data_IF_630220061537
#
_entry.id   IF_630220061537
#
_cell.length_a   1.000
_cell.length_b   1.000
_cell.length_c   1.000
_cell.angle_alpha   90.00
_cell.angle_beta   90.00
_cell.angle_gamma   90.00
#
_symmetry.space_group_name_H-M   'P 1'
#
loop_
_entity.id
_entity.type
_entity.pdbx_description
1 polymer ?
#
# COMPACT_ATOMS: atom_id res chain seq x y z
N UNK A 1 -29.33 5.12 -1.17
CA UNK A 1 -28.84 6.35 -0.79
C UNK A 1 -27.93 6.93 0.64
N UNK A 2 -29.01 7.03 1.30
CA UNK A 2 -28.45 7.77 2.77
C UNK A 2 -26.84 7.06 2.93
N UNK A 3 -27.12 5.10 3.18
CA UNK A 3 -25.98 4.55 3.52
C UNK A 3 -24.50 5.12 2.62
N UNK A 4 -24.81 4.92 1.34
CA UNK A 4 -23.44 5.31 0.04
C UNK A 4 -23.28 7.05 0.68
N UNK A 5 -23.92 7.94 0.91
CA UNK A 5 -23.84 8.99 0.97
C UNK A 5 -22.88 9.13 2.92
N UNK A 6 -23.50 8.96 3.21
CA UNK A 6 -22.57 8.25 5.23
C UNK A 6 -21.77 8.10 5.09
N UNK A 7 -21.28 6.65 4.44
CA UNK A 7 -19.63 5.80 3.72
C UNK A 7 -18.86 6.93 3.18
N UNK A 8 -19.18 7.56 2.07
CA UNK A 8 -18.78 8.37 1.31
C UNK A 8 -18.05 9.73 2.09
N UNK A 9 -18.57 10.42 3.08
CA UNK A 9 -19.00 11.36 3.56
C UNK A 9 -17.60 11.02 4.57
N UNK A 10 -17.85 9.60 5.70
CA UNK A 10 -17.13 9.51 6.34
C UNK A 10 -15.52 9.33 5.86
N UNK A 11 -15.44 8.47 4.88
CA UNK A 11 -13.94 8.45 3.80
C UNK A 11 -13.44 9.37 3.88
N UNK A 12 -14.46 10.64 3.05
CA UNK A 12 -13.49 11.65 2.70
C UNK A 12 -13.37 12.75 3.61
N UNK A 13 -13.73 12.73 5.39
CA UNK A 13 -13.12 12.98 6.06
C UNK A 13 -11.88 12.14 6.11
N UNK A 14 -11.92 10.70 6.79
CA UNK A 14 -10.64 10.10 7.24
C UNK A 14 -9.30 10.45 5.90
N UNK A 15 -9.72 10.29 4.30
CA UNK A 15 -8.67 10.90 3.29
C UNK A 15 -8.07 12.13 3.83
N UNK A 16 -9.05 13.03 3.82
CA UNK A 16 -8.71 14.89 4.32
C UNK A 16 -7.54 15.10 5.32
N UNK A 17 -8.07 14.17 6.58
CA UNK A 17 -7.13 14.37 7.62
C UNK A 17 -5.84 13.65 7.64
N UNK A 18 -5.94 12.63 6.44
CA UNK A 18 -4.76 11.65 6.33
C UNK A 18 -3.72 12.28 5.32
N UNK A 19 -4.66 13.06 4.13
CA UNK A 19 -3.96 13.52 3.18
C UNK A 19 -2.98 15.35 3.51
N UNK A 20 -3.97 16.09 5.02
CA UNK A 20 -3.32 16.72 5.60
C UNK A 20 -2.01 16.22 6.68
N UNK A 21 -1.98 15.52 7.31
CA UNK A 21 -1.50 14.94 7.68
C UNK A 21 -0.03 14.23 7.00
N UNK A 22 0.11 13.27 5.72
CA UNK A 22 1.24 12.98 5.00
C UNK A 22 1.49 13.93 4.10
N UNK A 23 0.84 15.04 3.69
CA UNK A 23 1.80 15.95 2.69
C UNK A 23 2.99 16.33 3.00
N UNK A 24 4.08 16.05 3.49
CA UNK A 24 5.70 15.82 3.94
C UNK A 24 5.75 14.63 2.91
N UNK A 25 5.00 13.29 2.59
CA UNK A 25 5.67 12.62 2.05
C UNK A 25 5.42 12.00 0.34
N UNK A 26 5.71 12.50 -0.36
CA UNK A 26 5.38 12.77 -1.75
C UNK A 26 4.89 11.36 -2.16
N UNK A 27 5.92 10.59 -2.30
CA UNK A 27 5.02 9.39 -2.66
C UNK A 27 4.16 8.89 -2.30
N UNK A 28 2.95 9.07 -1.09
CA UNK A 28 1.65 8.63 -0.70
C UNK A 28 0.67 9.37 -1.09
N UNK A 29 1.39 10.88 -1.39
CA UNK A 29 -0.13 12.00 -1.96
C UNK A 29 -0.54 11.46 -3.00
N UNK A 30 -0.40 10.74 -4.33
CA UNK A 30 -0.80 10.52 -5.36
C UNK A 30 -2.07 9.18 -5.26
N UNK A 31 -1.78 8.45 -4.51
CA UNK A 31 -3.28 7.60 -4.33
C UNK A 31 -3.89 7.99 -3.25
N UNK A 32 -3.84 9.13 -2.41
CA UNK A 32 -4.80 9.44 -1.89
C UNK A 32 -5.75 10.53 -2.47
N UNK A 33 -4.99 11.37 -3.51
CA UNK A 33 -5.51 12.44 -4.22
C UNK A 33 -6.48 11.86 -5.36
N UNK A 34 -6.22 10.33 -6.03
CA UNK A 34 -7.11 9.49 -6.63
C UNK A 34 -8.08 9.12 -6.32
N UNK A 35 -7.75 8.42 -4.93
CA UNK A 35 -9.21 7.91 -4.18
C UNK A 35 -10.04 8.94 -3.74
N UNK A 36 -9.12 10.43 -3.15
CA UNK A 36 -10.14 11.25 -2.89
C UNK A 36 -10.93 11.87 -3.96
N UNK A 37 -10.48 11.47 -5.26
CA UNK A 37 -11.42 11.84 -6.34
C UNK A 37 -12.60 11.12 -6.57
N UNK A 38 -12.04 9.49 -6.39
CA UNK A 38 -13.24 8.32 -6.51
C UNK A 38 -14.39 8.60 -5.43
N UNK A 39 -13.83 8.94 -4.08
CA UNK A 39 -15.17 8.89 -3.15
C UNK A 39 -15.61 10.51 -3.15
N UNK A 40 -15.25 11.53 -3.67
CA UNK A 40 -15.71 13.14 -4.32
C UNK A 40 -16.78 12.21 -5.15
N UNK A 41 -16.64 11.39 -6.09
CA UNK A 41 -17.39 11.26 -7.39
C UNK A 41 -18.34 9.99 -6.77
N UNK A 42 -17.99 9.35 -5.64
CA UNK A 42 -19.25 8.33 -5.61
C UNK A 42 -20.20 9.02 -4.37
N UNK A 43 -19.95 10.17 -3.64
CA UNK A 43 -20.07 10.73 -2.76
C UNK A 43 -21.33 11.85 -3.67
N UNK A 44 -21.25 12.20 -4.82
CA UNK A 44 -21.83 13.36 -6.02
C UNK A 44 -22.83 12.11 -6.36
N UNK A 45 -22.30 11.26 -7.43
CA UNK A 45 -23.37 10.16 -7.62
C UNK A 45 -24.66 10.24 -6.82
N UNK A 46 -24.01 9.62 -5.40
CA UNK A 46 -25.60 9.07 -4.73
C UNK A 46 -25.89 10.08 -4.26
N UNK A 47 -25.62 11.40 -4.31
CA UNK A 47 -26.45 12.79 -3.88
C UNK A 47 -27.42 13.02 -4.94
N UNK A 48 -26.49 13.07 -6.01
CA UNK A 48 -27.01 13.61 -7.33
C UNK A 48 -28.14 12.55 -7.85
N UNK A 49 -27.72 11.02 -8.04
CA UNK A 49 -28.90 10.57 -8.97
C UNK A 49 -29.53 10.05 -7.42
N UNK A 50 -29.22 10.14 -6.52
CA UNK A 50 -30.25 9.60 -5.31
C UNK A 50 -31.43 10.36 -5.40
N UNK A 51 -30.79 11.56 -5.38
CA UNK A 51 -31.91 13.07 -5.25
C UNK A 51 -33.09 12.88 -6.14
N UNK A 52 -32.02 12.84 -7.92
CA UNK A 52 -33.40 12.41 -8.50
C UNK A 52 -34.07 11.44 -9.06
N UNK A 53 -33.65 10.37 -8.28
CA UNK A 53 -34.48 9.26 -8.33
C UNK A 53 -35.40 9.48 -7.03
N UNK A 54 -34.76 9.91 -6.43
CA UNK A 54 -36.33 10.55 -5.04
C UNK A 54 -37.20 10.67 -5.71
N UNK A 55 -37.00 12.34 -5.83
CA UNK A 55 -37.76 13.08 -7.07
C UNK A 55 -38.80 11.87 -7.68
N UNK A 56 -38.28 11.61 -8.43
CA UNK A 56 -38.70 10.87 -9.67
C UNK A 56 -39.86 9.73 -8.99
N UNK A 57 -39.84 9.05 -7.90
CA UNK A 57 -40.34 8.15 -6.74
C UNK A 57 -41.27 9.18 -5.92
N UNK A 58 -41.24 10.51 -5.22
CA UNK A 58 -42.10 11.06 -4.67
C UNK A 58 -43.29 11.33 -5.81
N UNK A 59 -43.26 11.81 -7.31
CA UNK A 59 -44.13 11.88 -8.23
C UNK A 59 -44.53 10.55 -9.04
N UNK A 60 -44.72 9.59 -8.15
CA UNK A 60 -45.48 7.98 -8.82
C UNK A 60 -44.96 7.66 -9.95
N UNK A 61 -43.65 8.34 -10.25
CA UNK A 61 -42.85 7.69 -11.42
C UNK A 61 -43.70 8.41 -13.06
N UNK A 62 -44.75 9.27 -12.45
CA UNK A 62 -45.48 9.79 -13.99
C UNK A 62 -44.64 11.07 -14.97
N UNK A 63 -43.85 10.29 -15.77
CA UNK A 63 -42.16 11.65 -15.95
C UNK A 63 -43.62 12.15 -17.31
N UNK A 64 -44.61 12.07 -17.41
CA UNK A 64 -45.25 12.74 -18.64
C UNK A 64 -45.89 14.04 -18.18
N UNK A 65 -46.33 13.87 -16.07
CA UNK A 65 -46.58 15.32 -15.79
C UNK A 65 -45.68 16.37 -15.32
N UNK A 66 -44.50 16.12 -15.33
CA UNK A 66 -43.27 16.77 -14.46
C UNK A 66 -42.26 17.30 -15.32
N UNK A 67 -41.88 16.17 -16.67
CA UNK A 67 -40.65 15.85 -17.18
C UNK A 67 -41.74 16.32 -19.33
N UNK A 68 -42.16 16.85 -19.18
CA UNK A 68 -42.62 17.01 -21.06
C UNK A 68 -41.54 17.07 -21.99
N UNK A 69 -40.65 17.97 -21.75
CA UNK A 69 -39.36 18.10 -22.68
C UNK A 69 -38.16 17.65 -22.43
N UNK A 70 -37.96 16.36 -21.25
CA UNK A 70 -37.08 14.99 -21.34
C UNK A 70 -35.87 15.94 -20.99
N UNK A 71 -35.92 16.96 -20.47
CA UNK A 71 -34.84 17.84 -19.99
C UNK A 71 -34.02 16.95 -18.91
N UNK A 72 -35.22 16.73 -17.90
CA UNK A 72 -34.81 16.14 -16.49
C UNK A 72 -34.49 14.94 -16.77
N UNK A 73 -34.91 14.00 -17.64
CA UNK A 73 -34.64 12.76 -17.62
C UNK A 73 -32.94 12.67 -18.74
N UNK A 74 -33.18 13.51 -19.63
CA UNK A 74 -31.65 13.97 -20.18
C UNK A 74 -30.42 13.94 -19.11
N UNK A 75 -31.19 15.05 -18.27
CA UNK A 75 -29.79 15.37 -17.06
C UNK A 75 -29.46 13.80 -15.77
N UNK A 76 -30.62 13.49 -15.92
CA UNK A 76 -30.11 12.40 -14.98
C UNK A 76 -29.84 11.37 -15.71
N UNK A 77 -30.09 11.03 -17.14
CA UNK A 77 -28.83 10.16 -18.00
C UNK A 77 -27.67 10.28 -18.15
N UNK A 78 -27.16 11.52 -18.57
CA UNK A 78 -26.23 12.19 -18.47
C UNK A 78 -25.45 12.00 -16.75
N UNK A 79 -25.80 12.21 -15.80
CA UNK A 79 -25.20 11.85 -14.19
C UNK A 79 -25.11 10.09 -13.84
N UNK A 80 -26.10 9.71 -14.22
CA UNK A 80 -26.08 7.97 -14.30
C UNK A 80 -24.60 7.66 -14.93
N UNK A 81 -24.52 8.26 -16.03
CA UNK A 81 -23.45 7.97 -17.36
C UNK A 81 -22.05 8.44 -16.84
N UNK A 82 -21.95 9.28 -16.82
CA UNK A 82 -20.65 9.96 -15.66
C UNK A 82 -20.26 10.03 -14.74
N UNK A 83 -21.53 9.35 -13.79
CA UNK A 83 -21.27 8.74 -12.49
C UNK A 83 -20.96 7.34 -12.41
N UNK A 84 -21.08 6.67 -13.46
CA UNK A 84 -20.75 5.42 -13.67
C UNK A 84 -19.58 5.03 -14.73
N UNK A 85 -19.15 5.48 -15.42
CA UNK A 85 -17.43 5.74 -15.94
C UNK A 85 -16.59 6.17 -15.39
N UNK A 86 -17.03 7.01 -14.36
CA UNK A 86 -15.78 8.50 -13.84
C UNK A 86 -14.96 7.05 -12.83
N UNK A 87 -15.89 6.31 -11.82
CA UNK A 87 -15.18 5.53 -10.89
C UNK A 87 -14.76 4.16 -11.22
N UNK A 88 -15.05 3.85 -12.50
CA UNK A 88 -14.30 2.42 -13.72
C UNK A 88 -12.81 3.07 -14.06
N UNK A 89 -13.13 4.39 -14.75
CA UNK A 89 -11.60 4.98 -15.00
C UNK A 89 -10.74 5.55 -13.80
N UNK A 90 -11.10 5.50 -12.69
CA UNK A 90 -10.29 6.10 -11.60
C UNK A 90 -9.86 4.70 -10.60
N UNK A 91 -10.58 3.82 -11.06
CA UNK A 91 -10.21 2.42 -10.46
C UNK A 91 -9.11 1.72 -11.65
N UNK A 92 -9.22 1.99 -13.15
CA UNK A 92 -8.18 1.88 -13.78
C UNK A 92 -6.55 2.37 -14.03
N UNK A 93 -6.84 4.33 -13.05
CA UNK A 93 -5.45 4.60 -13.36
C UNK A 93 -4.77 4.30 -11.96
N UNK A 94 -5.74 3.47 -10.47
CA UNK A 94 -5.18 3.54 -9.63
C UNK A 94 -4.33 2.24 -9.74
N UNK A 95 -5.15 1.51 -10.82
CA UNK A 95 -4.72 0.11 -10.61
C UNK A 95 -2.92 -0.10 -11.49
N UNK A 96 -3.07 0.98 -12.57
CA UNK A 96 -1.80 1.29 -13.05
C UNK A 96 -1.04 2.17 -11.74
N UNK A 97 -0.92 2.73 -11.35
CA UNK A 97 -0.58 3.82 -9.96
C UNK A 97 -0.07 2.64 -9.42
N UNK A 98 -1.10 1.91 -8.94
CA UNK A 98 0.09 0.73 -8.29
C UNK A 98 1.09 -0.50 -8.85
N UNK A 99 0.37 -0.66 -9.88
CA UNK A 99 1.28 -1.86 -10.98
C UNK A 99 2.66 -0.99 -11.21
N UNK A 100 2.70 0.49 -11.57
CA UNK A 100 4.34 0.79 -11.57
C UNK A 100 4.71 1.29 -10.04
N UNK A 101 4.04 1.14 -9.53
CA UNK A 101 4.75 1.35 -8.37
C UNK A 101 5.77 0.10 -7.44
N UNK A 102 4.48 -1.08 -7.94
CA UNK A 102 5.33 -2.28 -7.13
C UNK A 102 6.27 -3.05 -8.36
N UNK A 103 6.20 -2.80 -9.56
CA UNK A 103 7.39 -3.78 -10.63
C UNK A 103 8.26 -2.74 -10.79
N UNK A 104 7.97 -1.13 -10.97
CA UNK A 104 9.26 -0.39 -11.06
C UNK A 104 9.17 1.01 -10.72
N UNK A 105 9.53 0.62 -8.98
CA UNK A 105 9.81 1.59 -8.01
C UNK A 105 10.88 3.06 -8.25
N UNK A 106 11.87 2.65 -9.21
CA UNK A 106 12.75 3.74 -9.50
C UNK A 106 12.22 4.38 -10.47
N UNK A 107 11.15 4.08 -11.09
CA UNK A 107 10.54 4.71 -12.27
C UNK A 107 9.25 5.44 -11.65
N UNK A 108 8.90 4.90 -10.76
CA UNK A 108 7.33 5.66 -10.46
C UNK A 108 8.07 6.82 -9.42
N UNK A 109 9.26 6.97 -9.42
CA UNK A 109 9.72 8.22 -8.56
C UNK A 109 10.42 9.45 -9.47
N UNK A 110 10.65 8.87 -10.50
CA UNK A 110 11.41 9.93 -11.37
C UNK A 110 10.18 10.29 -12.23
N UNK A 111 9.42 9.65 -13.05
CA UNK A 111 8.91 9.97 -14.05
C UNK A 111 7.04 10.25 -13.80
N UNK A 112 6.10 9.96 -12.58
CA UNK A 112 5.29 9.77 -11.66
C UNK A 112 5.69 11.65 -11.01
N UNK A 113 5.91 12.62 -11.29
CA UNK A 113 6.01 14.12 -11.24
C UNK A 113 4.67 14.38 -10.53
N UNK A 114 4.33 15.33 -9.68
CA UNK A 114 3.38 15.64 -9.19
C UNK A 114 2.64 16.20 -10.74
N UNK A 115 3.42 17.23 -11.78
CA UNK A 115 2.67 18.00 -12.52
C UNK A 115 1.28 16.99 -12.98
N UNK A 116 1.96 15.08 -13.92
CA UNK A 116 1.43 14.60 -14.90
C UNK A 116 0.13 14.53 -14.17
N UNK A 117 0.19 13.71 -12.77
CA UNK A 117 -1.19 13.50 -11.38
C UNK A 117 -2.16 14.43 -11.79
N UNK A 118 -1.51 15.63 -10.78
CA UNK A 118 -2.55 16.87 -10.67
C UNK A 118 -3.69 17.13 -12.13
N UNK A 119 -2.72 16.46 -13.87
CA UNK A 119 -3.17 16.92 -14.77
C UNK A 119 -4.35 16.24 -14.99
N UNK A 120 -4.05 14.33 -14.82
CA UNK A 120 -4.29 13.37 -14.94
C UNK A 120 -6.48 13.35 -13.93
N UNK A 121 -6.05 13.97 -13.10
CA UNK A 121 -7.45 13.45 -12.26
C UNK A 121 -8.42 14.21 -13.15
N UNK A 122 -8.51 15.86 -13.63
CA UNK A 122 -9.64 16.49 -14.07
C UNK A 122 -9.36 15.96 -15.36
N UNK A 123 -8.55 15.16 -16.59
CA UNK A 123 -8.65 15.02 -17.73
C UNK A 123 -9.39 13.68 -17.66
N UNK A 124 -9.51 13.03 -16.56
CA UNK A 124 -10.57 11.37 -16.32
C UNK A 124 -11.98 11.92 -16.26
N UNK A 125 -12.54 13.19 -15.42
CA UNK A 125 -13.68 13.83 -15.66
C UNK A 125 -13.67 14.10 -16.76
N UNK A 126 -12.73 15.08 -17.53
CA UNK A 126 -13.47 15.22 -18.65
C UNK A 126 -13.89 14.34 -19.83
N UNK A 127 -13.12 12.81 -19.41
CA UNK A 127 -12.93 11.89 -20.51
C UNK A 127 -14.42 11.43 -20.63
N UNK A 128 -14.94 11.12 -18.89
CA UNK A 128 -16.00 10.66 -18.70
C UNK A 128 -17.19 11.41 -19.23
N UNK A 129 -17.33 12.96 -19.04
CA UNK A 129 -18.13 13.68 -19.10
C UNK A 129 -18.53 14.27 -20.44
N UNK A 130 -17.39 14.11 -21.62
CA UNK A 130 -17.67 14.32 -22.70
C UNK A 130 -18.18 13.00 -23.36
N UNK A 131 -17.89 11.70 -22.61
CA UNK A 131 -18.90 10.32 -22.94
C UNK A 131 -20.25 10.71 -22.34
N UNK A 132 -20.47 11.35 -21.30
CA UNK A 132 -22.12 10.88 -20.97
C UNK A 132 -22.91 12.55 -21.75
N UNK A 133 -21.95 13.36 -22.07
CA UNK A 133 -22.75 14.43 -22.78
C UNK A 133 -23.17 14.24 -24.48
N UNK A 134 -22.40 13.26 -24.48
CA UNK A 134 -21.89 12.56 -26.40
C UNK A 134 -23.73 12.25 -27.06
N UNK A 135 -24.85 11.54 -26.07
CA UNK A 135 -25.73 11.67 -26.66
C UNK A 135 -26.77 13.20 -27.02
N UNK A 136 -26.22 13.81 -26.18
CA UNK A 136 -26.93 15.28 -25.98
C UNK A 136 -26.64 15.86 -27.25
N UNK A 137 -25.08 16.15 -27.31
CA UNK A 137 -24.26 16.50 -28.64
C UNK A 137 -24.60 16.29 -29.66
N UNK A 138 -25.18 15.06 -30.13
CA UNK A 138 -25.38 14.21 -31.43
C UNK A 138 -27.26 14.12 -31.57
N UNK A 139 -28.12 14.70 -30.53
CA UNK A 139 -29.43 14.41 -30.55
C UNK A 139 -29.66 13.55 -30.56
N UNK A 140 -29.67 12.29 -29.68
CA UNK A 140 -30.30 11.44 -29.15
C UNK A 140 -30.30 11.38 -27.99
N UNK A 141 -31.03 11.70 -27.23
CA UNK A 141 -31.10 12.24 -25.39
C UNK A 141 -31.52 10.77 -24.89
N UNK A 142 -31.09 11.18 -23.83
CA UNK A 142 -31.94 9.60 -22.84
C UNK A 142 -32.85 9.35 -23.13
N UNK A 143 -33.37 8.14 -22.49
CA UNK A 143 -34.77 8.04 -22.03
C UNK A 143 -34.75 7.11 -20.96
N UNK A 144 -36.07 7.25 -20.21
CA UNK A 144 -37.11 6.62 -19.35
C UNK A 144 -36.79 4.89 -19.78
N UNK A 145 -36.28 4.54 -18.56
CA UNK A 145 -36.28 2.94 -19.08
C UNK A 145 -37.75 2.12 -18.55
N UNK A 146 -38.40 0.85 -18.76
CA UNK A 146 -39.54 0.41 -18.45
C UNK A 146 -39.80 0.44 -16.86
N UNK A 147 -38.79 0.35 -15.71
CA UNK A 147 -39.05 0.55 -14.81
C UNK A 147 -39.74 1.75 -14.43
N UNK A 148 -39.55 2.54 -14.92
CA UNK A 148 -40.17 4.44 -15.01
C UNK A 148 -38.69 5.05 -13.79
N UNK A 149 -37.94 4.75 -12.70
CA UNK A 149 -37.51 4.47 -12.13
C UNK A 149 -35.73 5.76 -12.48
N UNK A 150 -35.28 5.54 -13.60
CA UNK A 150 -34.03 6.11 -13.94
C UNK A 150 -34.41 6.25 -15.72
N UNK A 151 -33.52 7.31 -15.78
CA UNK A 151 -33.22 7.67 -17.46
C UNK A 151 -31.74 7.02 -17.70
N UNK A 152 -31.28 6.27 -19.12
CA UNK A 152 -30.67 6.15 -19.74
C UNK A 152 -30.60 6.19 -21.51
N UNK A 153 -29.39 5.39 -21.84
CA UNK A 153 -29.14 5.33 -23.23
C UNK A 153 -30.76 4.22 -23.96
N UNK A 154 -31.27 4.62 -24.91
CA UNK A 154 -32.40 4.36 -26.00
C UNK A 154 -31.76 2.73 -25.95
N UNK A 155 -32.58 1.87 -25.39
CA UNK A 155 -32.05 0.62 -25.42
C UNK A 155 -33.10 -0.46 -26.04
N UNK A 156 -34.01 0.12 -26.21
CA UNK A 156 -35.73 -0.42 -26.59
C UNK A 156 -36.21 0.35 -27.64
N UNK A 157 -36.64 -0.49 -28.81
CA UNK A 157 -37.65 -0.03 -30.13
C UNK A 157 -36.79 -0.25 -31.43
N UNK A 158 -37.01 0.84 -32.19
CA UNK A 158 -36.60 0.62 -33.37
C UNK A 158 -35.12 1.70 -33.07
N UNK A 159 -34.38 1.42 -33.49
CA UNK A 159 -33.12 2.03 -33.41
C UNK A 159 -32.03 1.91 -34.48
N UNK A 160 -31.62 3.10 -34.80
CA UNK A 160 -30.42 3.43 -35.71
C UNK A 160 -28.44 2.89 -34.97
N UNK A 161 -27.82 2.80 -35.88
CA UNK A 161 -26.90 2.44 -35.87
C UNK A 161 -25.87 3.48 -34.37
N UNK A 162 -26.46 4.63 -34.35
CA UNK A 162 -26.15 5.57 -33.31
C UNK A 162 -26.43 5.28 -32.03
N UNK A 163 -28.01 4.78 -31.71
CA UNK A 163 -28.24 4.27 -30.86
C UNK A 163 -27.50 2.98 -30.09
N UNK A 164 -26.98 2.20 -31.07
CA UNK A 164 -26.57 1.17 -30.66
C UNK A 164 -25.10 1.59 -30.16
N UNK A 165 -24.49 2.08 -31.12
CA UNK A 165 -23.24 3.15 -30.92
C UNK A 165 -22.72 3.41 -29.48
N UNK A 166 -23.40 4.79 -28.88
CA UNK A 166 -23.49 5.22 -27.76
C UNK A 166 -23.20 4.49 -26.39
N UNK A 167 -24.16 3.51 -25.93
CA UNK A 167 -24.20 2.34 -25.21
C UNK A 167 -23.06 1.49 -25.43
N UNK A 168 -22.39 1.03 -26.38
CA UNK A 168 -21.53 0.83 -26.46
C UNK A 168 -20.33 1.17 -26.28
N UNK A 169 -20.24 2.80 -26.62
CA UNK A 169 -18.81 3.31 -26.35
C UNK A 169 -18.37 3.70 -24.69
N UNK A 170 -19.65 3.79 -24.08
CA UNK A 170 -19.78 3.61 -22.57
C UNK A 170 -19.42 1.92 -21.83
N UNK A 171 -20.12 1.06 -22.26
CA UNK A 171 -20.08 -0.26 -21.83
C UNK A 171 -18.35 -1.05 -22.33
N UNK A 172 -17.89 -0.45 -23.61
CA UNK A 172 -16.56 -0.93 -23.48
C UNK A 172 -15.38 -0.39 -23.31
N UNK A 173 -15.88 1.06 -23.22
CA UNK A 173 -14.79 2.19 -21.85
C UNK A 173 -14.46 1.33 -20.99
N UNK A 174 -15.73 1.29 -20.10
CA UNK A 174 -15.90 0.53 -19.10
C UNK A 174 -15.46 -0.77 -18.65
N UNK A 175 -15.60 -1.82 -19.63
CA UNK A 175 -15.05 -3.41 -19.61
C UNK A 175 -13.42 -3.38 -19.87
N UNK A 176 -12.75 -2.11 -20.66
CA UNK A 176 -11.91 -2.02 -20.99
C UNK A 176 -10.61 -1.49 -19.36
N UNK A 177 -11.55 -0.47 -18.57
CA UNK A 177 -11.37 -0.23 -17.71
C UNK A 177 -10.85 -0.88 -16.09
N UNK A 178 -11.84 -1.83 -16.62
CA UNK A 178 -12.22 -3.04 -15.76
C UNK A 178 -11.30 -4.18 -15.91
N UNK A 179 -10.51 -4.53 -17.02
CA UNK A 179 -9.91 -5.50 -17.92
C UNK A 179 -8.75 -5.10 -17.35
N UNK A 180 -8.11 -3.37 -17.39
CA UNK A 180 -6.83 -2.56 -17.72
C UNK A 180 -6.40 -3.20 -15.86
N UNK A 181 -7.88 -2.55 -14.97
CA UNK A 181 -7.71 -2.77 -13.34
C UNK A 181 -7.03 -4.11 -12.94
N UNK A 182 -7.95 -5.52 -13.37
CA UNK A 182 -8.12 -6.58 -13.39
C UNK A 182 -6.50 -7.36 -13.83
N UNK A 183 -5.66 -6.88 -14.72
CA UNK A 183 -4.67 -7.17 -15.25
C UNK A 183 -3.74 -6.64 -14.33
N UNK A 184 -3.86 -5.18 -14.26
CA UNK A 184 -2.31 -4.54 -13.14
C UNK A 184 -2.85 -5.15 -11.58
N UNK A 185 -3.54 -5.43 -11.11
CA UNK A 185 -4.16 -6.05 -9.82
C UNK A 185 -3.69 -7.29 -9.60
N UNK A 186 -3.42 -8.02 -10.72
CA UNK A 186 -2.81 -9.32 -10.80
C UNK A 186 -1.51 -9.35 -10.52
N UNK A 187 -0.68 -8.97 -11.66
CA UNK A 187 0.34 -8.57 -11.52
C UNK A 187 1.49 -7.69 -10.55
N UNK A 188 0.74 -6.92 -9.71
CA UNK A 188 0.95 -6.43 -9.05
C UNK A 188 1.09 -7.49 -7.35
N UNK A 189 0.04 -8.01 -7.27
CA UNK A 189 -0.65 -9.58 -6.27
C UNK A 189 0.75 -10.49 -6.41
N UNK A 190 0.62 -11.04 -8.07
CA UNK A 190 2.13 -12.03 -8.47
C UNK A 190 3.29 -11.60 -7.78
N UNK A 191 3.43 -9.94 -8.45
CA UNK A 191 4.99 -9.60 -7.77
C UNK A 191 5.20 -10.06 -6.35
N UNK A 192 4.42 -9.55 -6.10
CA UNK A 192 4.49 -9.23 -4.68
C UNK A 192 4.32 -10.45 -4.01
N UNK A 193 3.63 -11.80 -4.08
CA UNK A 193 3.55 -13.01 -3.57
C UNK A 193 5.23 -13.47 -4.63
N UNK A 194 5.78 -12.98 -5.38
CA UNK A 194 6.71 -13.77 -6.23
C UNK A 194 8.16 -13.15 -5.29
N UNK A 195 8.24 -11.90 -4.96
CA UNK A 195 9.66 -11.43 -4.07
C UNK A 195 9.22 -12.26 -2.40
N UNK A 196 7.83 -12.74 -1.95
CA UNK A 196 8.01 -13.52 -0.87
C UNK A 196 8.75 -14.65 -0.73
N UNK A 197 8.46 -16.03 -1.42
CA UNK A 197 8.67 -16.83 -2.19
C UNK A 197 9.78 -16.83 -2.20
N UNK A 198 10.55 -15.69 -2.71
CA UNK A 198 11.94 -15.58 -3.16
C UNK A 198 13.19 -15.13 -1.66
N UNK A 199 12.67 -14.92 -0.73
CA UNK A 199 12.77 -14.46 0.60
C UNK A 199 12.39 -15.12 1.66
N UNK A 200 11.88 -16.14 1.57
CA UNK A 200 11.62 -17.01 2.82
C UNK A 200 12.67 -17.83 2.57
N UNK A 201 13.20 -17.89 2.03
CA UNK A 201 14.67 -19.12 1.87
C UNK A 201 15.94 -18.68 3.25
N UNK A 202 15.68 -17.54 3.86
CA UNK A 202 16.88 -16.76 4.62
C UNK A 202 16.40 -16.12 5.91
N UNK A 203 15.59 -15.90 6.14
CA UNK A 203 14.84 -15.06 7.23
C UNK A 203 13.40 -14.74 8.10
N UNK A 204 12.94 -15.06 9.35
CA UNK A 204 11.64 -15.10 10.12
C UNK A 204 10.40 -14.08 9.69
N UNK A 205 9.20 -14.76 10.01
CA UNK A 205 8.28 -13.80 9.05
C UNK A 205 7.87 -12.59 9.72
N UNK A 206 8.35 -11.52 9.13
CA UNK A 206 7.79 -10.38 9.52
C UNK A 206 6.65 -9.70 8.62
N UNK A 207 5.49 -10.75 8.37
CA UNK A 207 4.34 -11.59 7.39
C UNK A 207 3.41 -10.42 7.21
N UNK A 208 3.35 -9.58 7.98
CA UNK A 208 1.81 -9.10 8.47
C UNK A 208 0.97 -7.96 7.41
N UNK A 209 3.01 -6.81 7.20
CA UNK A 209 2.47 -5.53 6.05
C UNK A 209 1.90 -5.63 4.59
N UNK A 210 2.61 -6.83 4.09
CA UNK A 210 2.90 -7.10 2.63
C UNK A 210 1.79 -7.94 2.21
N UNK A 211 1.17 -9.23 3.26
CA UNK A 211 -0.25 -9.71 2.84
C UNK A 211 -2.10 -8.34 2.77
N UNK A 212 -1.40 -7.77 3.65
CA UNK A 212 -2.59 -6.78 3.83
C UNK A 212 -2.44 -6.11 1.99
N UNK A 213 -1.64 -5.37 1.63
CA UNK A 213 -1.32 -4.80 0.53
C UNK A 213 -1.78 -5.81 -0.87
N UNK A 214 -1.85 -7.50 -0.63
CA UNK A 214 -1.98 -8.33 -1.18
C UNK A 214 -3.45 -8.16 -1.25
N UNK A 215 -4.28 -8.79 -0.02
CA UNK A 215 -5.99 -9.07 0.18
C UNK A 215 -6.40 -7.85 -0.25
N UNK A 216 -5.95 -6.04 0.01
CA UNK A 216 -6.55 -5.03 -0.64
C UNK A 216 -6.77 -5.35 -1.79
N UNK A 217 -6.00 -5.33 -2.84
CA UNK A 217 -5.72 -5.72 -4.56
C UNK A 217 -6.77 -6.72 -4.97
N UNK A 218 -6.53 -7.69 -4.24
CA UNK A 218 -7.49 -8.25 -4.61
C UNK A 218 -9.19 -8.57 -4.24
N UNK A 219 -9.18 -7.77 -2.81
CA UNK A 219 -10.88 -7.67 -2.94
C UNK A 219 -11.33 -6.26 -3.69
N UNK A 220 -10.86 -5.15 -3.97
CA UNK A 220 -11.03 -3.81 -4.62
C UNK A 220 -10.95 -4.62 -6.16
N UNK A 221 -10.34 -4.97 -6.77
CA UNK A 221 -10.49 -6.63 -7.78
C UNK A 221 -11.95 -7.39 -8.10
N UNK A 222 -12.01 -7.92 -6.71
CA UNK A 222 -13.51 -8.50 -7.13
C UNK A 222 -14.27 -7.91 -6.87
N UNK A 223 -14.68 -6.78 -5.72
CA UNK A 223 -16.18 -6.15 -5.61
C UNK A 223 -16.37 -5.28 -7.44
N UNK A 224 -15.43 -4.92 -7.98
CA UNK A 224 -15.80 -4.07 -9.30
C UNK A 224 -16.00 -5.19 -9.87
N UNK A 225 -15.18 -6.25 -10.35
CA UNK A 225 -15.52 -7.25 -11.49
C UNK A 225 -17.19 -7.75 -11.10
N UNK A 226 -17.72 -8.08 -9.97
CA UNK A 226 -18.82 -8.28 -9.31
C UNK A 226 -19.98 -7.14 -9.50
N UNK A 227 -19.72 -6.58 -9.18
CA UNK A 227 -20.87 -4.96 -9.09
C UNK A 227 -20.76 -4.37 -10.68
N UNK A 228 -20.04 -3.86 -11.25
CA UNK A 228 -20.10 -3.66 -12.47
C UNK A 228 -19.81 -4.42 -14.19
N UNK A 229 -19.26 -5.44 -13.54
CA UNK A 229 -19.07 -6.62 -14.89
C UNK A 229 -20.55 -6.77 -15.94
N UNK A 230 -21.62 -7.74 -14.65
CA UNK A 230 -22.29 -7.66 -15.08
C UNK A 230 -23.49 -6.35 -16.17
N UNK A 231 -23.65 -5.68 -15.02
CA UNK A 231 -23.95 -4.37 -16.14
C UNK A 231 -23.40 -4.15 -17.29
N UNK A 232 -22.47 -3.92 -17.40
CA UNK A 232 -21.58 -3.29 -18.54
C UNK A 232 -21.78 -4.35 -19.88
N UNK A 233 -21.84 -5.91 -19.38
CA UNK A 233 -21.98 -6.57 -20.27
C UNK A 233 -23.64 -7.52 -20.66
N UNK A 234 -24.57 -6.74 -19.65
CA UNK A 234 -26.22 -6.67 -19.95
C UNK A 234 -26.44 -5.73 -20.89
N UNK A 235 -25.62 -4.58 -20.85
CA UNK A 235 -25.57 -3.18 -22.20
C UNK A 235 -25.36 -3.45 -23.33
N UNK A 236 -23.84 -4.37 -23.32
CA UNK A 236 -23.74 -4.84 -24.50
C UNK A 236 -24.73 -5.75 -25.08
N UNK A 237 -25.04 -6.78 -24.19
CA UNK A 237 -26.55 -7.72 -24.52
C UNK A 237 -27.43 -7.19 -25.70
N UNK A 238 -28.08 -6.06 -24.48
CA UNK A 238 -29.09 -5.69 -25.03
C UNK A 238 -28.80 -4.70 -25.99
N UNK A 239 -27.79 -3.94 -26.48
CA UNK A 239 -27.82 -3.14 -27.60
C UNK A 239 -27.43 -3.93 -28.99
N UNK A 240 -26.64 -5.50 -28.82
CA UNK A 240 -26.64 -6.34 -29.70
C UNK A 240 -27.63 -7.05 -30.38
N UNK A 241 -28.36 -7.40 -29.35
CA UNK A 241 -29.84 -8.29 -29.22
C UNK A 241 -31.35 -7.59 -28.74
N UNK A 242 -31.62 -7.66 -29.96
CA UNK A 242 -33.26 -6.80 -29.48
C UNK A 242 -33.99 -8.77 -29.07
N UNK A 243 -34.19 -8.14 -26.44
CA UNK A 243 -34.66 -9.43 -25.92
C UNK A 243 -35.58 -8.33 -25.41
N UNK A 244 -36.48 -9.22 -25.54
CA UNK A 244 -37.95 -8.91 -24.51
C UNK A 244 -37.79 -8.43 -23.07
N UNK A 245 -38.98 -9.12 -22.40
CA UNK A 245 -38.65 -8.18 -20.80
C UNK A 245 -37.98 -8.80 -20.02
N UNK A 246 -37.57 -9.84 -20.02
CA UNK A 246 -36.67 -10.74 -19.53
C UNK A 246 -35.52 -9.74 -19.13
N UNK A 247 -34.84 -9.76 -20.18
CA UNK A 247 -33.38 -8.50 -20.20
C UNK A 247 -33.65 -7.19 -19.61
N UNK A 248 -34.88 -6.66 -19.38
CA UNK A 248 -34.92 -5.41 -18.65
C UNK A 248 -34.72 -5.37 -17.14
N UNK A 249 -35.54 -6.48 -16.32
CA UNK A 249 -35.27 -6.99 -15.11
C UNK A 249 -34.06 -6.59 -14.42
N UNK A 250 -33.70 -8.04 -15.50
CA UNK A 250 -32.21 -8.01 -15.21
C UNK A 250 -31.37 -7.09 -15.64
N UNK A 251 -31.39 -5.83 -16.65
CA UNK A 251 -30.73 -4.34 -16.47
C UNK A 251 -30.81 -4.04 -15.03
N UNK A 252 -32.03 -3.79 -14.38
CA UNK A 252 -32.27 -2.95 -13.03
C UNK A 252 -31.48 -4.00 -12.36
N UNK A 253 -31.67 -4.86 -12.06
CA UNK A 253 -30.88 -5.79 -11.09
C UNK A 253 -29.11 -5.63 -11.03
N UNK A 254 -28.60 -5.56 -12.12
CA UNK A 254 -27.29 -5.24 -12.55
C UNK A 254 -27.07 -4.02 -12.39
N UNK A 255 -27.67 -2.75 -12.55
CA UNK A 255 -27.65 -1.38 -12.25
C UNK A 255 -27.66 -1.57 -10.89
N UNK A 256 -28.43 -2.28 -10.20
CA UNK A 256 -28.67 -2.11 -8.88
C UNK A 256 -26.88 -2.61 -8.03
N UNK A 257 -26.81 -3.65 -8.52
CA UNK A 257 -24.96 -3.89 -8.45
C UNK A 257 -24.41 -3.17 -8.13
N UNK A 258 -24.58 -2.70 -9.52
CA UNK A 258 -23.45 -1.47 -10.17
C UNK A 258 -23.41 -0.35 -8.94
N UNK A 259 -24.64 -0.14 -7.88
CA UNK A 259 -24.75 1.06 -7.09
C UNK A 259 -24.16 0.42 -5.73
N UNK A 260 -23.79 -0.48 -5.83
CA UNK A 260 -23.29 -1.67 -4.19
C UNK A 260 -21.78 -1.14 -4.36
N UNK A 261 -20.97 -1.20 -5.61
CA UNK A 261 -19.85 -0.58 -5.72
C UNK A 261 -19.20 0.52 -5.27
N UNK A 262 -19.65 2.06 -5.58
CA UNK A 262 -19.92 3.39 -4.74
C UNK A 262 -19.83 2.99 -3.28
N UNK A 263 -20.52 2.16 -2.62
CA UNK A 263 -20.92 2.09 -1.27
C UNK A 263 -19.71 1.23 -0.64
N UNK A 264 -19.41 0.03 -1.30
CA UNK A 264 -18.14 -0.53 -0.80
C UNK A 264 -16.71 -0.35 -1.08
N UNK A 265 -16.75 0.23 -2.20
CA UNK A 265 -15.16 1.01 -2.38
C UNK A 265 -14.56 1.54 -1.23
N UNK A 266 -15.37 2.85 -0.91
CA UNK A 266 -14.15 3.20 0.46
C UNK A 266 -14.15 2.18 1.35
N UNK A 267 -15.54 1.75 1.79
CA UNK A 267 -14.95 0.60 2.96
C UNK A 267 -14.03 -0.40 2.43
N UNK A 268 -13.36 -1.06 1.61
CA UNK A 268 -12.57 -1.74 0.61
C UNK A 268 -11.42 -1.34 1.55
N UNK A 269 -11.03 0.14 1.16
CA UNK A 269 -9.77 0.86 1.60
C UNK A 269 -9.65 1.32 2.84
N UNK A 270 -10.92 1.14 3.67
CA UNK A 270 -10.67 1.81 5.26
C UNK A 270 -10.22 0.32 5.90
N UNK A 271 -11.39 -0.45 5.84
CA UNK A 271 -11.71 -1.72 6.44
C UNK A 271 -10.43 -2.64 6.09
N UNK A 272 -9.87 -2.96 5.25
CA UNK A 272 -8.62 -3.56 5.10
C UNK A 272 -7.55 -2.84 5.52
N UNK A 273 -7.13 -2.27 6.25
CA UNK A 273 -6.22 -0.72 6.72
C UNK A 273 -5.61 -1.85 7.73
N UNK A 274 -4.26 -1.52 7.86
CA UNK A 274 -3.54 -2.52 9.12
C UNK A 274 -4.25 -1.89 10.46
N UNK A 275 -4.49 -0.80 10.70
CA UNK A 275 -4.72 -0.45 11.93
C UNK A 275 -6.15 -0.36 12.17
N UNK A 276 -6.71 -0.86 11.02
CA UNK A 276 -8.55 -1.15 11.15
C UNK A 276 -8.54 -2.74 11.67
N UNK A 277 -7.99 -3.29 10.73
CA UNK A 277 -7.85 -5.06 10.98
C UNK A 277 -7.27 -5.30 12.09
N UNK A 278 -6.10 -5.13 13.24
CA UNK A 278 -4.86 -5.24 14.02
C UNK A 278 -6.38 -4.87 14.85
N UNK A 279 -7.12 -4.39 14.97
CA UNK A 279 -8.44 -3.57 16.03
C UNK A 279 -9.37 -4.69 16.16
N UNK A 280 -10.07 -5.22 14.71
CA UNK A 280 -10.97 -5.62 14.55
C UNK A 280 -10.60 -7.45 15.15
N UNK A 281 -9.56 -7.49 14.66
CA UNK A 281 -8.79 -8.88 15.40
C UNK A 281 -9.00 -8.89 16.87
N UNK A 282 -8.25 -7.63 17.35
CA UNK A 282 -8.42 -7.40 18.89
C UNK A 282 -9.61 -7.50 19.70
N UNK A 283 -10.47 -6.89 18.52
CA UNK A 283 -12.08 -7.01 19.22
C UNK A 283 -12.70 -8.38 19.06
N UNK A 284 -12.79 -8.95 18.06
CA UNK A 284 -13.00 -10.46 17.53
C UNK A 284 -12.27 -11.58 18.75
N UNK A 285 -11.04 -11.06 19.17
CA UNK A 285 -10.68 -12.50 19.78
C UNK A 285 -11.04 -11.86 21.52
N UNK A 286 -11.70 -10.59 21.63
CA UNK A 286 -12.08 -10.23 22.43
C UNK A 286 -13.82 -10.77 22.72
N UNK A 287 -14.41 -11.02 21.74
CA UNK A 287 -15.64 -11.79 21.99
C UNK A 287 -15.65 -13.52 21.36
N UNK A 288 -14.40 -13.83 20.86
CA UNK A 288 -14.22 -15.35 21.25
C UNK A 288 -13.08 -15.37 22.21
N UNK A 289 -12.99 -14.91 23.06
CA UNK A 289 -11.75 -15.47 24.32
C UNK A 289 -13.28 -15.43 25.47
N UNK A 290 -13.18 -16.87 26.02
CA UNK A 290 -14.23 -17.22 27.17
C UNK A 290 -13.94 -16.06 28.56
N UNK A 291 -14.68 -15.66 29.33
CA UNK A 291 -14.55 -15.22 30.35
C UNK A 291 -13.68 -16.19 31.66
N UNK A 292 -12.64 -15.54 31.69
CA UNK A 292 -12.24 -16.56 32.99
C UNK A 292 -12.58 -16.53 33.89
N UNK A 293 -13.50 -17.39 34.60
CA UNK A 293 -14.06 -17.71 35.71
C UNK A 293 -13.07 -18.25 36.58
N UNK A 294 -12.96 -17.44 38.01
CA UNK A 294 -11.68 -18.56 38.75
C UNK A 294 -10.38 -18.13 39.03
N UNK A 295 -9.99 -17.03 39.56
CA UNK A 295 -8.83 -16.86 40.88
C UNK A 295 -8.98 -17.82 41.32
N UNK A 296 -7.78 -18.29 41.39
CA UNK A 296 -7.11 -18.94 42.94
C UNK A 296 -5.83 -17.62 43.00
N UNK A 297 -5.61 -17.51 44.20
CA UNK A 297 -3.74 -17.38 44.10
C UNK A 297 -3.49 -18.79 44.89
N UNK A 298 -2.09 -18.80 44.05
CA UNK A 298 -1.40 -19.76 44.81
C UNK A 298 0.44 -19.51 44.47
N UNK A 299 1.04 -19.66 45.11
CA UNK A 299 2.50 -19.25 45.52
C UNK A 299 3.43 -19.37 43.93
N UNK A 300 4.76 -18.84 43.99
CA UNK A 300 5.76 -19.24 43.15
C UNK A 300 5.95 -20.07 43.68
N UNK A 301 6.38 -21.47 43.16
CA UNK A 301 7.39 -22.50 42.66
C UNK A 301 7.27 -23.05 41.16
N UNK A 302 8.00 -22.95 40.85
CA UNK A 302 8.72 -23.29 39.00
C UNK A 302 8.13 -24.41 38.80
N UNK A 303 8.44 -24.25 37.49
CA UNK A 303 7.92 -25.39 36.58
C UNK A 303 8.57 -25.51 35.54
N UNK A 304 9.06 -26.64 34.86
CA UNK A 304 10.12 -26.60 33.73
C UNK A 304 9.71 -25.83 32.68
N UNK A 305 10.64 -25.71 31.73
CA UNK A 305 10.02 -25.16 30.01
C UNK A 305 10.23 -26.56 29.24
N UNK A 306 8.77 -27.18 28.68
CA UNK A 306 8.73 -28.30 28.27
C UNK A 306 9.53 -27.78 26.89
N UNK A 307 10.37 -28.30 26.86
CA UNK A 307 11.79 -28.02 25.42
C UNK A 307 11.21 -29.34 25.27
N UNK A 308 10.52 -29.42 23.70
CA UNK A 308 10.27 -30.49 22.70
C UNK A 308 12.09 -31.01 22.09
N UNK A 309 12.71 -31.81 23.00
CA UNK A 309 14.13 -32.21 22.98
C UNK A 309 14.05 -33.05 21.28
N UNK A 310 14.62 -32.53 20.46
CA UNK A 310 15.40 -33.25 19.44
C UNK A 310 15.55 -34.65 19.64
N UNK A 311 14.92 -35.73 19.78
CA UNK A 311 15.47 -37.05 19.85
C UNK A 311 16.42 -37.81 19.18
N UNK A 312 17.67 -37.05 19.59
CA UNK A 312 18.73 -37.37 18.17
C UNK A 312 18.92 -38.59 17.83
N UNK A 313 18.32 -39.54 19.05
CA UNK A 313 18.87 -41.08 18.42
C UNK A 313 17.93 -41.87 17.33
N UNK A 314 16.98 -41.49 17.28
CA UNK A 314 15.96 -41.45 16.24
C UNK A 314 16.56 -40.77 14.54
N UNK A 315 17.09 -39.14 14.96
CA UNK A 315 17.60 -38.48 13.84
C UNK A 315 19.00 -39.94 12.93
N UNK A 316 19.51 -39.89 14.29
CA UNK A 316 20.77 -40.63 14.15
C UNK A 316 20.48 -42.22 13.10
N UNK A 317 19.36 -42.95 13.82
CA UNK A 317 18.47 -43.72 13.35
C UNK A 317 18.32 -44.27 11.93
N UNK A 318 17.26 -42.51 11.33
CA UNK A 318 16.99 -42.28 9.90
C UNK A 318 18.58 -41.94 9.15
N UNK A 319 19.61 -41.10 9.45
CA UNK A 319 20.34 -41.12 8.72
C UNK A 319 21.52 -42.31 8.52
N UNK A 320 21.30 -43.34 9.48
CA UNK A 320 22.17 -44.79 9.16
C UNK A 320 21.20 -45.36 7.82
N UNK A 321 20.07 -45.13 7.76
CA UNK A 321 18.90 -46.28 7.16
C UNK A 321 19.05 -45.71 5.57
N UNK A 322 19.00 -44.51 5.29
CA UNK A 322 19.53 -43.57 3.77
C UNK A 322 20.75 -43.58 3.27
N UNK A 323 20.76 -44.72 2.87
CA UNK A 323 22.11 -44.63 1.56
C UNK A 323 21.53 -44.17 0.45
N UNK A 324 22.16 -43.27 0.65
CA UNK A 324 22.47 -41.86 -0.64
C UNK A 324 24.03 -42.24 -1.12
N UNK A 325 24.36 -43.26 -2.21
CA UNK A 325 25.44 -43.24 -3.12
C UNK A 325 25.97 -44.90 -2.61
N UNK A 326 25.38 -45.83 -3.54
CA UNK A 326 26.69 -46.98 -4.27
C UNK A 326 27.16 -46.85 -4.70
N UNK A 327 28.90 -47.49 -4.96
CA UNK A 327 29.79 -47.58 -5.71
C UNK A 327 29.34 -47.76 -7.16
N UNK A 328 28.97 -46.58 -8.13
CA UNK A 328 28.62 -46.18 -9.31
C UNK A 328 26.97 -45.10 -9.73
N UNK A 329 26.59 -45.19 -8.71
CA UNK A 329 25.85 -43.86 -8.77
C UNK A 329 26.27 -42.49 -8.98
N UNK A 330 25.79 -41.89 -10.82
CA UNK A 330 25.80 -40.77 -10.64
C UNK A 330 25.45 -39.60 -10.02
N UNK A 331 26.76 -38.95 -9.62
CA UNK A 331 26.96 -37.90 -8.76
C UNK A 331 26.67 -36.69 -9.56
N UNK A 332 26.05 -35.72 -9.13
CA UNK A 332 25.55 -34.89 -10.38
C UNK A 332 26.68 -33.51 -10.17
N UNK A 333 27.71 -33.05 -10.69
CA UNK A 333 28.24 -32.07 -10.20
C UNK A 333 27.70 -30.87 -10.43
N UNK A 334 27.79 -30.33 -9.16
CA UNK A 334 26.89 -28.90 -8.47
C UNK A 334 28.19 -27.99 -9.05
N UNK A 335 28.44 -27.28 -10.47
CA UNK A 335 28.90 -26.48 -10.75
C UNK A 335 28.28 -24.96 -9.82
N UNK A 336 29.48 -24.85 -9.07
CA UNK A 336 29.43 -23.87 -8.27
C UNK A 336 29.82 -22.92 -9.22
N UNK A 337 29.16 -21.75 -9.80
CA UNK A 337 29.92 -20.44 -10.17
C UNK A 337 30.05 -19.33 -9.06
N UNK A 338 31.49 -19.32 -9.21
CA UNK A 338 31.72 -17.78 -8.46
C UNK A 338 31.18 -16.63 -9.35
N UNK A 339 30.60 -15.96 -9.28
CA UNK A 339 30.36 -14.65 -9.52
C UNK A 339 31.55 -13.58 -9.04
N UNK A 340 32.16 -13.21 -10.08
CA UNK A 340 33.02 -12.24 -9.59
C UNK A 340 32.69 -10.66 -9.62
N UNK A 341 32.45 -10.21 -8.09
CA UNK A 341 31.81 -8.78 -7.90
C UNK A 341 32.36 -7.59 -8.83
N UNK A 342 33.05 -7.66 -9.07
CA UNK A 342 33.85 -6.99 -9.77
C UNK A 342 32.89 -6.77 -11.57
N UNK A 343 31.61 -7.35 -12.12
CA UNK A 343 31.50 -7.47 -12.93
C UNK A 343 29.23 -6.76 -12.38
N UNK A 344 29.24 -7.05 -11.67
CA UNK A 344 28.11 -6.07 -11.03
C UNK A 344 28.18 -4.88 -10.22
N UNK A 345 29.55 -4.32 -9.88
CA UNK A 345 29.95 -2.75 -9.39
C UNK A 345 29.58 -2.20 -10.85
N UNK A 346 30.31 -2.43 -12.30
CA UNK A 346 30.03 -1.93 -13.52
C UNK A 346 28.54 -1.78 -13.97
N UNK A 347 27.40 -2.99 -13.33
CA UNK A 347 26.34 -2.64 -13.69
C UNK A 347 25.95 -2.02 -12.87
N UNK A 348 25.97 -1.50 -11.43
CA UNK A 348 26.02 -0.58 -10.48
C UNK A 348 26.15 0.75 -11.12
N UNK A 349 27.08 1.14 -11.19
CA UNK A 349 27.37 2.14 -11.96
C UNK A 349 26.88 2.89 -12.94
N UNK A 350 26.67 1.72 -13.88
CA UNK A 350 25.71 2.24 -15.25
C UNK A 350 24.41 2.72 -14.58
N UNK A 351 23.71 1.84 -13.77
CA UNK A 351 22.36 2.30 -13.33
C UNK A 351 22.25 3.25 -12.65
N UNK A 352 23.30 3.56 -11.59
CA UNK A 352 23.12 5.07 -11.44
C UNK A 352 23.65 6.57 -11.79
N UNK A 353 24.33 6.05 -12.78
CA UNK A 353 24.40 7.26 -14.03
C UNK A 353 23.21 7.19 -14.43
N UNK A 354 21.86 6.70 -14.61
CA UNK A 354 20.96 6.57 -14.92
C UNK A 354 20.20 7.54 -14.02
N UNK A 355 20.49 7.85 -13.13
CA UNK A 355 19.27 8.28 -11.69
C UNK A 355 19.84 9.88 -11.65
N UNK A 356 20.68 10.15 -12.34
CA UNK A 356 21.57 11.51 -12.58
C UNK A 356 22.21 12.01 -11.46
N UNK A 357 22.72 10.90 -10.66
CA UNK A 357 23.94 11.17 -9.32
C UNK A 357 24.72 11.84 -9.50
N UNK A 358 25.10 13.15 -8.70
CA UNK A 358 26.36 13.51 -9.08
C UNK A 358 27.28 13.19 -7.32
N UNK A 359 28.91 12.96 -7.98
CA UNK A 359 29.46 12.80 -6.77
C UNK A 359 29.90 13.77 -6.06
N UNK A 360 29.62 13.63 -4.37
CA UNK A 360 29.47 15.04 -3.95
C UNK A 360 31.54 14.30 -3.15
N UNK A 361 32.33 15.27 -3.23
CA UNK A 361 33.65 15.35 -2.43
C UNK A 361 33.17 15.62 -1.48
N UNK A 362 34.84 15.17 -0.34
CA UNK A 362 35.16 15.86 0.88
C UNK A 362 34.05 15.16 1.85
N UNK A 363 33.28 14.13 1.88
CA UNK A 363 32.30 13.67 2.53
C UNK A 363 33.39 12.92 3.59
N UNK A 364 34.19 12.91 4.30
CA UNK A 364 34.75 12.36 5.59
C UNK A 364 33.91 11.06 6.52
N UNK A 365 32.73 10.99 6.94
CA UNK A 365 32.20 10.00 7.19
C UNK A 365 30.54 10.00 7.14
N UNK A 366 29.92 8.82 6.95
CA UNK A 366 28.38 9.39 6.88
C UNK A 366 27.63 7.64 8.05
N UNK A 367 27.01 8.40 8.49
CA UNK A 367 26.16 7.88 9.89
C UNK A 367 25.17 6.97 9.56
N UNK A 368 24.43 5.90 9.52
CA UNK A 368 23.02 5.84 9.73
C UNK A 368 22.59 4.61 10.73
N UNK A 369 21.71 5.68 11.40
CA UNK A 369 20.81 5.44 12.99
C UNK A 369 19.83 4.66 12.57
N UNK A 370 19.95 3.30 13.19
CA UNK A 370 18.93 2.59 13.00
C UNK A 370 17.45 2.71 14.11
N UNK A 371 16.66 2.32 14.38
CA UNK A 371 15.79 2.11 15.23
C UNK A 371 15.99 1.26 16.02
N UNK A 372 16.95 0.28 16.04
CA UNK A 372 17.65 -0.96 16.91
C UNK A 372 18.95 -0.32 17.71
N UNK A 373 18.90 1.23 17.72
CA UNK A 373 20.53 1.62 18.37
C UNK A 373 21.97 1.43 17.86
N UNK A 374 21.58 0.84 16.84
CA UNK A 374 23.22 0.55 16.16
C UNK A 374 22.82 1.46 15.16
N UNK A 375 24.79 1.83 14.86
CA UNK A 375 24.66 2.56 13.42
C UNK A 375 25.48 1.78 12.92
N UNK A 376 25.30 2.00 11.08
CA UNK A 376 26.03 1.55 10.39
C UNK A 376 26.91 2.86 9.80
N UNK A 377 28.05 2.84 10.47
CA UNK A 377 29.19 4.02 10.09
C UNK A 377 30.23 3.66 9.19
N UNK A 378 30.28 5.06 8.00
CA UNK A 378 31.24 4.24 6.85
C UNK A 378 32.47 5.56 7.07
N UNK A 379 33.43 5.48 7.25
CA UNK A 379 35.08 5.91 6.89
C UNK A 379 35.05 6.30 5.96
N UNK A 380 35.41 7.68 4.90
CA UNK A 380 35.90 8.08 3.92
C UNK A 380 35.04 7.54 2.63
N UNK A 381 33.61 7.20 2.85
CA UNK A 381 32.71 6.60 1.65
C UNK A 381 32.74 7.66 0.41
N UNK A 382 32.65 7.13 -0.69
CA UNK A 382 32.33 7.75 -1.90
C UNK A 382 31.49 7.70 -2.53
N UNK A 383 30.39 8.81 -1.86
CA UNK A 383 28.93 9.42 -2.10
C UNK A 383 28.53 10.11 -3.72
N UNK A 384 27.61 9.44 -3.97
CA UNK A 384 26.78 10.20 -4.85
C UNK A 384 25.33 10.48 -4.82
N UNK A 385 25.07 11.74 -5.08
CA UNK A 385 23.89 12.00 -4.82
C UNK A 385 22.69 13.00 -5.89
N UNK A 386 21.44 12.15 -5.83
CA UNK A 386 20.80 13.09 -7.13
C UNK A 386 19.73 14.19 -6.06
N UNK A 387 19.83 15.36 -6.01
CA UNK A 387 19.47 16.81 -4.94
C UNK A 387 18.05 16.57 -5.06
N UNK A 388 17.40 16.39 -6.41
CA UNK A 388 16.45 16.63 -7.40
C UNK A 388 15.67 15.36 -6.79
N UNK A 389 15.85 13.95 -6.85
CA UNK A 389 15.24 12.55 -6.73
C UNK A 389 15.48 12.60 -5.07
N UNK A 390 16.33 13.40 -4.39
CA UNK A 390 16.51 13.06 -2.76
C UNK A 390 17.16 11.71 -2.39
N UNK A 391 18.20 10.94 -3.73
CA UNK A 391 18.49 10.13 -3.18
C UNK A 391 19.95 9.98 -3.46
N UNK A 392 20.48 9.48 -2.32
CA UNK A 392 21.75 9.13 -1.73
C UNK A 392 22.68 7.63 -2.30
N UNK A 393 23.53 7.55 -3.17
CA UNK A 393 24.25 6.34 -3.04
C UNK A 393 25.39 6.38 -2.39
N UNK A 394 25.58 5.71 -1.11
CA UNK A 394 26.77 5.80 -0.51
C UNK A 394 27.64 3.94 -0.59
N UNK A 395 29.10 4.54 -0.87
CA UNK A 395 29.31 3.39 -1.10
C UNK A 395 30.82 3.06 -0.92
N UNK A 396 31.12 2.16 -0.01
CA UNK A 396 32.43 2.27 1.26
C UNK A 396 32.73 1.01 1.85
N UNK A 397 33.61 0.90 2.46
CA UNK A 397 33.56 -0.36 3.73
C UNK A 397 32.48 0.57 5.15
N UNK A 398 31.57 -0.45 5.14
CA UNK A 398 30.36 -0.47 6.08
C UNK A 398 30.47 -1.33 7.69
N UNK A 399 30.82 -0.12 8.79
CA UNK A 399 30.97 -0.90 9.84
C UNK A 399 29.79 -1.05 10.65
N UNK A 400 29.30 -2.08 11.55
CA UNK A 400 27.89 -1.93 12.16
C UNK A 400 28.58 -1.56 13.98
N UNK A 401 28.39 -0.31 14.55
CA UNK A 401 28.73 -0.07 15.91
C UNK A 401 27.75 0.19 16.67
N UNK A 402 27.82 0.63 18.04
CA UNK A 402 26.41 1.27 18.87
C UNK A 402 26.79 2.02 19.25
N UNK A 403 25.82 2.99 19.07
CA UNK A 403 25.84 4.29 19.27
C UNK A 403 26.61 4.52 20.83
N UNK A 404 26.76 4.25 21.77
CA UNK A 404 27.45 4.62 22.81
C UNK A 404 28.50 4.19 22.47
N UNK A 405 29.12 3.85 21.73
CA UNK A 405 30.84 3.35 21.13
C UNK A 405 31.65 4.93 20.39
N UNK A 406 30.64 5.11 19.72
CA UNK A 406 30.63 6.66 19.05
C UNK A 406 29.94 8.26 19.74
N UNK A 407 29.95 7.91 21.27
CA UNK A 407 29.83 9.37 21.86
C UNK A 407 31.11 9.79 22.58
N UNK A 408 31.29 11.04 22.58
CA UNK A 408 30.37 12.02 22.08
C UNK A 408 30.59 12.84 21.18
N UNK A 409 31.51 11.91 20.10
CA UNK A 409 31.25 12.39 18.50
C UNK A 409 30.28 13.06 17.30
N UNK A 410 29.89 11.87 17.72
CA UNK A 410 28.06 11.61 16.80
C UNK A 410 27.00 12.77 17.31
N UNK A 411 27.05 13.03 18.66
CA UNK A 411 25.91 14.11 19.49
C UNK A 411 26.25 15.63 19.08
N UNK A 412 27.47 15.99 18.10
CA UNK A 412 27.06 17.06 17.07
C UNK A 412 26.53 17.34 15.88
N UNK A 413 26.82 16.07 15.56
CA UNK A 413 26.24 15.54 13.85
C UNK A 413 24.35 15.30 14.10
N UNK A 414 24.19 15.13 15.45
CA UNK A 414 22.54 14.78 15.75
C UNK A 414 21.66 16.14 15.46
N UNK A 415 20.86 16.53 14.89
CA UNK A 415 19.80 17.63 14.77
C UNK A 415 18.58 17.48 15.95
N UNK A 416 18.16 18.31 16.56
CA UNK A 416 17.54 18.55 17.61
C UNK A 416 16.26 17.18 17.52
N UNK A 417 15.44 16.92 16.28
CA UNK A 417 14.55 15.86 16.05
C UNK A 417 14.93 14.26 16.63
N UNK A 418 16.64 13.95 16.19
CA UNK A 418 17.33 13.07 16.36
C UNK A 418 17.43 12.78 17.76
N UNK A 419 18.13 13.91 18.86
CA UNK A 419 18.08 14.24 20.31
C UNK A 419 16.81 13.54 20.89
N UNK A 420 15.73 13.91 20.28
CA UNK A 420 14.40 13.47 21.00
C UNK A 420 14.60 12.14 20.67
N UNK A 421 14.85 11.19 20.30
CA UNK A 421 14.52 9.84 20.19
C UNK A 421 15.40 9.47 20.63
N UNK A 422 16.83 9.38 20.70
CA UNK A 422 17.99 9.04 21.82
C UNK A 422 17.77 9.32 22.91
N UNK A 423 17.05 10.52 23.73
CA UNK A 423 16.40 10.58 24.33
C UNK A 423 15.32 9.50 25.30
N UNK A 424 14.34 8.96 23.81
CA UNK A 424 13.65 7.77 24.33
C UNK A 424 13.95 6.85 24.42
N UNK A 425 15.19 6.59 23.92
CA UNK A 425 15.73 4.74 23.86
C UNK A 425 16.85 5.30 24.90
N UNK A 426 17.50 6.65 25.48
CA UNK A 426 17.95 6.05 26.82
C UNK A 426 17.06 6.13 28.08
N UNK A 427 15.65 6.61 27.88
CA UNK A 427 14.70 6.45 28.44
C UNK A 427 14.02 5.03 28.78
N UNK A 428 14.78 4.43 27.99
CA UNK A 428 14.60 2.78 27.97
C UNK A 428 15.42 1.77 28.38
N UNK A 429 16.37 2.04 28.87
CA UNK A 429 17.38 1.60 29.70
C UNK A 429 17.09 1.33 31.16
N UNK A 430 17.20 0.56 31.52
CA UNK A 430 17.37 0.82 32.94
C UNK A 430 17.84 1.54 34.16
N UNK A 431 17.60 2.08 34.65
CA UNK A 431 18.61 2.68 35.98
C UNK A 431 18.95 2.00 36.88
N UNK A 432 20.19 1.66 36.89
CA UNK A 432 20.56 0.10 37.83
C UNK A 432 22.01 -0.28 37.67
N UNK A 433 22.24 0.86 38.07
CA UNK A 433 23.85 1.41 38.52
C UNK A 433 23.88 2.66 39.12
N UNK A 434 23.26 2.71 40.04
CA UNK A 434 23.46 4.22 41.20
C UNK A 434 22.71 3.94 42.43
N UNK A 435 23.60 2.99 43.09
CA UNK A 435 23.54 2.72 44.70
C UNK A 435 24.23 1.90 45.36
N UNK A 436 25.22 2.52 45.37
CA UNK A 436 26.37 1.85 46.82
C UNK A 436 27.05 3.34 47.16
N UNK A 437 26.84 3.47 48.36
CA UNK A 437 28.07 3.94 49.02
C UNK A 437 28.13 5.16 48.70
N UNK A 438 27.86 6.64 49.65
CA UNK A 438 27.72 8.28 50.16
C UNK A 438 28.84 7.41 51.11
N UNK A 439 29.39 8.09 51.46
CA UNK A 439 29.40 9.09 52.71
C UNK A 439 30.26 10.37 53.04
N UNK A 440 29.35 11.47 53.37
CA UNK A 440 29.69 12.89 53.49
C UNK A 440 30.32 12.44 55.03
N UNK A 441 31.38 13.40 55.29
CA UNK A 441 31.96 14.40 54.69
C UNK A 441 33.11 15.33 55.85
N UNK A 442 34.18 15.78 55.06
CA UNK A 442 34.88 16.46 55.66
C UNK A 442 35.81 17.68 54.94
N UNK A 443 35.97 18.71 54.88
CA UNK A 443 36.61 20.17 53.82
C UNK A 443 38.16 19.87 54.13
N UNK A 444 38.44 20.22 52.85
CA UNK A 444 39.79 21.13 52.59
C UNK A 444 40.30 21.74 51.19
N UNK A 445 40.35 23.20 51.44
CA UNK A 445 40.29 23.90 49.89
C UNK A 445 41.56 23.64 48.98
N UNK A 446 41.61 24.04 47.94
CA UNK A 446 42.40 24.34 46.63
C UNK A 446 43.86 24.23 45.92
N UNK A 447 43.79 24.49 44.84
CA UNK A 447 44.89 24.95 44.29
C UNK A 447 45.63 23.99 43.80
N UNK A 448 46.35 24.09 42.57
CA UNK A 448 46.93 23.90 41.49
C UNK A 448 48.27 22.74 41.53
N UNK A 449 48.75 21.82 40.89
CA UNK A 449 50.45 22.17 40.27
C UNK A 449 50.31 21.02 39.12
N UNK A 450 51.11 21.29 38.45
CA UNK A 450 51.17 20.95 37.32
C UNK A 450 52.01 18.99 36.78
N UNK A 451 51.90 18.60 35.56
CA UNK A 451 52.31 17.20 34.94
C UNK A 451 53.58 17.45 34.22
N UNK A 452 54.25 16.26 34.24
CA UNK A 452 53.67 14.94 33.59
C UNK A 452 54.85 13.77 34.52
N UNK A 453 54.94 12.39 34.08
CA UNK A 453 55.17 11.57 32.93
C UNK A 453 55.40 10.50 32.75
N UNK A 454 55.70 9.56 31.95
CA UNK A 454 55.83 8.36 31.61
C UNK A 454 56.81 7.67 32.15
N UNK A 455 56.14 6.05 32.36
CA UNK A 455 57.34 4.87 32.08
C UNK A 455 56.98 3.76 32.08
N UNK A 456 56.64 2.74 30.87
CA UNK A 456 57.03 1.19 30.78
C UNK A 456 57.17 0.33 31.67
N UNK A 457 56.02 -0.80 31.60
CA UNK A 457 56.51 -2.13 31.40
C UNK A 457 55.30 -2.95 31.41
N UNK A 458 55.10 -3.55 29.75
CA UNK A 458 54.09 -4.01 29.38
C UNK A 458 54.82 -5.73 28.66
N UNK A 459 55.48 -6.17 28.89
CA UNK A 459 56.29 -7.36 28.05
C UNK A 459 56.30 -8.90 28.88
N UNK A 460 54.88 -9.00 30.04
CA UNK A 460 55.17 -10.01 30.39
C UNK A 460 53.83 -10.85 30.23
N UNK A 461 52.79 -10.54 29.23
CA UNK A 461 51.51 -11.50 28.88
C UNK A 461 51.32 -12.11 27.99
N UNK A 462 52.48 -12.32 27.23
CA UNK A 462 52.62 -13.21 25.90
C UNK A 462 53.43 -14.47 25.91
N UNK A 463 53.38 -15.16 27.07
CA UNK A 463 54.00 -16.36 27.28
C UNK A 463 53.13 -17.12 28.34
N UNK A 464 51.53 -17.92 27.83
CA UNK A 464 51.15 -19.46 28.44
C UNK A 464 50.26 -20.25 27.29
N UNK A 465 50.53 -19.93 25.80
CA UNK A 465 49.51 -20.76 24.99
C UNK A 465 50.53 -21.13 24.26
N UNK A 466 51.33 -22.03 24.66
CA UNK A 466 52.29 -23.24 23.78
C UNK A 466 52.36 -24.42 24.79
N UNK A 467 51.98 -25.11 24.91
CA UNK A 467 51.99 -26.54 25.21
C UNK A 467 50.90 -27.46 24.77
#
# INVERSE_FOLDING_TARGET
MTVGIISNTMALFILLKSYKRLRSRKSKAFFLLFASGLVLTDFLGHLINGSLALYVYALNKEWESFDPQQVLCGFFGVCMSFFGLSPLLFGGIMAVERCIGVTCPLFHTTILTSYHINRLLPLTWIIALLVALLPVLVLRPYQVQDSCSWCFYRLVGVRDWLDMLLPMIFSVLGLLSLLISFVCNSVSGFTLLWSRMQKDCHRTPKSSLHCEMICQLLAIMMVSCVCWGPFLVTVIITSLQDKGEIAYSQLLLTLRLATWNQILDPWVYILLRRAVVKRLCLLAQRFYSPCPKHRPEFSCSGWEKNEDTMNQEKLAKLQAQVRIGGKGTARRKKKVVHRTATADDKKLQSSLKKLAVNNIAGIEEVNMIKDDGTVIHFNNPKVQASLSANTFAITGHAETKQLTEMLPGILSQLGADSLTSLRKLAEQFPRQVLDNKAPKAEDIDEEDDDVPDLVENFDEASKNEAN
#
